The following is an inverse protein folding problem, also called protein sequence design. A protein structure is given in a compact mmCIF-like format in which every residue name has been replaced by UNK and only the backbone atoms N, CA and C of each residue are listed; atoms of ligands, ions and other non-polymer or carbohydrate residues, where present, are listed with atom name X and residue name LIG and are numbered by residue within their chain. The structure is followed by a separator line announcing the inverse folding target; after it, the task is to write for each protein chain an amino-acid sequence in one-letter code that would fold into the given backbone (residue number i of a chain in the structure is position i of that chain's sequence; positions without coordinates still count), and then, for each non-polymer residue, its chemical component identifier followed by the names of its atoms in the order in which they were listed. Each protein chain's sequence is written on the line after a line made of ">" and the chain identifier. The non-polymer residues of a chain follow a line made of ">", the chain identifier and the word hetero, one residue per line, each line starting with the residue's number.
data_IF_182376502786
#
_entry.id   IF_182376502786
#
_cell.length_a   1.000
_cell.length_b   1.000
_cell.length_c   1.000
_cell.angle_alpha   90.00
_cell.angle_beta   90.00
_cell.angle_gamma   90.00
#
_symmetry.space_group_name_H-M   'P 1'
#
loop_
_entity.id
_entity.type
_entity.pdbx_description
1 polymer ?
#
# COMPACT_ATOMS: atom_id res chain seq x y z
N UNK A 1 -3.38 -9.94 10.27
CA UNK A 1 -1.64 -10.07 11.43
C UNK A 1 -1.16 -9.47 11.02
N UNK A 2 -0.59 -9.13 9.31
CA UNK A 2 0.47 -8.73 9.08
C UNK A 2 1.55 -7.85 9.14
N UNK A 3 0.71 -6.47 9.34
CA UNK A 3 0.82 -5.06 9.22
C UNK A 3 1.47 -4.62 11.34
N UNK A 4 0.83 -5.25 11.96
CA UNK A 4 1.32 -5.03 13.51
C UNK A 4 2.82 -6.23 13.83
N UNK A 5 2.68 -7.07 12.80
CA UNK A 5 3.88 -7.94 12.69
C UNK A 5 5.08 -7.15 12.22
N UNK A 6 5.13 -7.01 11.21
CA UNK A 6 5.97 -6.25 10.49
C UNK A 6 6.37 -4.87 11.14
N UNK A 7 5.73 -4.12 11.48
CA UNK A 7 5.64 -3.06 12.43
C UNK A 7 6.80 -3.43 13.68
N UNK A 8 6.26 -4.51 14.59
CA UNK A 8 6.89 -5.26 15.21
C UNK A 8 8.60 -5.59 15.20
N UNK A 9 8.89 -5.35 13.68
CA UNK A 9 10.20 -6.19 13.50
C UNK A 9 10.82 -5.22 12.41
N UNK A 10 10.58 -3.99 12.89
CA UNK A 10 11.03 -2.66 12.21
C UNK A 10 11.23 -2.92 10.37
N UNK A 11 10.40 -3.45 10.12
CA UNK A 11 10.31 -3.56 8.29
C UNK A 11 9.60 -2.64 7.53
N UNK A 12 9.97 -2.00 6.99
CA UNK A 12 9.54 -0.67 5.96
C UNK A 12 8.45 -1.29 5.17
N UNK A 13 7.56 -0.93 5.11
CA UNK A 13 6.18 -1.68 4.42
C UNK A 13 6.02 -0.71 3.19
N UNK A 14 7.00 0.41 3.39
CA UNK A 14 6.92 1.68 2.20
C UNK A 14 7.79 0.90 1.12
N UNK A 15 8.62 -0.15 1.24
CA UNK A 15 9.57 -0.46 0.41
C UNK A 15 8.64 -1.60 -0.44
N UNK A 16 7.58 -2.28 -0.19
CA UNK A 16 6.85 -3.17 -0.76
C UNK A 16 5.99 -2.71 -2.02
N UNK A 17 6.04 -3.78 -2.88
CA UNK A 17 4.79 -3.42 -3.78
C UNK A 17 3.66 -4.60 -3.72
N UNK A 18 2.25 -4.58 -3.73
CA UNK A 18 1.17 -5.10 -3.93
C UNK A 18 0.43 -5.03 -4.83
N UNK A 19 0.62 -3.97 -5.36
CA UNK A 19 -0.46 -3.14 -6.45
C UNK A 19 -0.56 -4.20 -7.91
N UNK A 20 -1.90 -4.54 -8.23
CA UNK A 20 -1.69 -5.71 -9.59
C UNK A 20 -1.82 -4.36 -10.90
N UNK A 21 -2.44 -3.74 -10.47
CA UNK A 21 -2.62 -2.29 -11.60
C UNK A 21 -1.52 -0.72 -11.64
N UNK A 22 -0.52 -1.37 -10.83
CA UNK A 22 -0.13 0.21 -10.80
C UNK A 22 0.14 1.35 -11.80
N UNK A 23 -0.39 2.17 -11.63
CA UNK A 23 -0.59 3.61 -12.74
C UNK A 23 1.16 4.30 -12.54
N UNK A 24 2.06 4.43 -13.56
CA UNK A 24 3.09 4.76 -14.14
C UNK A 24 3.17 6.42 -13.60
N UNK A 25 3.53 6.64 -13.74
CA UNK A 25 3.91 8.53 -13.45
C UNK A 25 4.91 8.78 -14.53
N UNK A 26 5.10 10.28 -15.23
CA UNK A 26 5.59 10.83 -16.05
C UNK A 26 7.24 11.04 -14.77
N UNK A 27 7.47 10.97 -14.07
CA UNK A 27 8.63 11.03 -12.94
C UNK A 27 9.12 9.77 -13.18
N UNK A 28 8.88 8.68 -13.37
CA UNK A 28 9.40 7.59 -13.32
C UNK A 28 8.96 6.59 -12.08
N UNK A 29 7.96 7.03 -10.86
CA UNK A 29 7.46 6.27 -10.07
C UNK A 29 6.26 5.51 -10.82
N UNK A 30 5.68 4.61 -9.85
CA UNK A 30 4.25 3.85 -9.67
C UNK A 30 3.44 4.20 -8.57
N UNK A 31 2.07 4.41 -8.68
CA UNK A 31 1.12 4.43 -7.45
C UNK A 31 0.57 3.32 -7.45
N UNK A 32 0.00 2.69 -6.51
CA UNK A 32 -1.20 1.80 -6.48
C UNK A 32 -2.52 2.33 -6.64
N UNK A 33 -3.02 1.62 -7.13
CA UNK A 33 -4.25 1.96 -8.27
C UNK A 33 -5.48 2.11 -6.76
N UNK A 34 -5.43 1.91 -5.50
CA UNK A 34 -6.49 1.60 -4.46
C UNK A 34 -7.77 0.75 -4.86
N UNK A 35 -8.12 0.36 -6.10
CA UNK A 35 -9.14 -0.57 -6.32
C UNK A 35 -9.39 -1.68 -6.46
N UNK A 36 -7.84 -2.16 -6.94
CA UNK A 36 -7.69 -3.88 -6.91
C UNK A 36 -7.66 -4.61 -5.97
N UNK A 37 -8.34 -6.24 -6.16
CA UNK A 37 -8.39 -6.56 -4.60
C UNK A 37 -6.82 -6.64 -3.74
N UNK A 38 -6.11 -6.85 -4.35
CA UNK A 38 -4.33 -6.95 -3.52
C UNK A 38 -4.74 -4.80 -2.72
N UNK A 39 -5.05 -4.20 -3.27
CA UNK A 39 -5.02 -2.64 -2.98
C UNK A 39 -6.26 -2.93 -1.41
N UNK A 40 -7.18 -3.14 -1.73
CA UNK A 40 -8.39 -3.24 -1.04
C UNK A 40 -7.84 -4.35 0.40
N UNK A 41 -6.93 -5.46 -0.15
CA UNK A 41 -6.71 -6.35 1.10
C UNK A 41 -5.89 -5.42 1.72
N UNK A 42 -5.03 -4.54 1.69
CA UNK A 42 -3.67 -4.27 1.72
C UNK A 42 -4.19 -2.93 2.72
N UNK A 43 -5.17 -2.40 2.30
CA UNK A 43 -5.87 -0.83 3.15
C UNK A 43 -6.94 -1.73 4.29
N UNK A 44 -7.51 -2.45 3.91
CA UNK A 44 -8.01 -2.96 5.33
C UNK A 44 -6.88 -3.74 6.71
N UNK A 45 -5.73 -4.35 6.26
CA UNK A 45 -4.52 -4.89 6.71
C UNK A 45 -4.06 -3.84 7.40
N UNK A 46 -3.86 -2.43 7.16
CA UNK A 46 -3.59 -1.25 7.73
C UNK A 46 -4.60 -0.34 8.47
N UNK A 47 -6.04 -0.04 7.96
CA UNK A 47 -7.08 0.23 8.95
C UNK A 47 -7.19 -0.75 10.39
N UNK A 48 -6.97 -2.12 10.19
CA UNK A 48 -7.58 -3.03 10.97
C UNK A 48 -5.92 -2.88 12.38
N UNK A 49 -5.14 -2.50 11.61
CA UNK A 49 -3.78 -1.89 12.43
C UNK A 49 -3.93 -0.88 13.07
N UNK A 50 -4.78 0.26 12.36
CA UNK A 50 -4.95 1.28 13.47
C UNK A 50 -3.99 2.67 12.91
N UNK A 51 -3.58 1.54 11.57
CA UNK A 51 -2.29 2.51 10.63
C UNK A 51 -3.07 3.45 9.25
N UNK A 52 -1.79 4.01 8.22
CA UNK A 52 -2.21 4.47 7.54
C UNK A 52 -0.85 3.82 6.91
N UNK A 53 -1.39 3.57 5.46
CA UNK A 53 -0.36 2.58 4.89
C UNK A 53 0.43 3.89 4.11
N UNK A 54 1.87 3.54 3.83
CA UNK A 54 2.76 4.60 3.64
C UNK A 54 2.84 4.71 1.99
N UNK A 55 2.57 3.36 1.22
CA UNK A 55 2.72 3.68 -0.29
C UNK A 55 1.84 4.59 -0.66
N UNK A 56 2.36 5.31 -1.36
CA UNK A 56 1.44 6.07 -2.71
C UNK A 56 0.45 5.74 -3.76
N UNK A 57 -0.84 5.98 -3.13
CA UNK A 57 -1.95 5.27 -4.15
C UNK A 57 -2.68 6.35 -4.95
N UNK A 58 -3.16 6.40 -6.12
CA UNK A 58 -3.92 7.20 -7.24
C UNK A 58 -4.69 8.36 -6.24
N UNK A 59 -4.95 9.59 -6.34
CA UNK A 59 -5.76 10.43 -6.12
C UNK A 59 -7.48 10.43 -7.19
N UNK A 60 -8.37 9.71 -6.78
CA UNK A 60 -9.61 10.22 -7.38
C UNK A 60 -9.21 11.39 -8.16
N UNK A 61 -9.90 11.47 -9.10
CA UNK A 61 -9.93 12.78 -10.14
C UNK A 61 -11.46 12.79 -9.93
#
# INVERSE_FOLDING_TARGET
>A
DIVRRAIELDVDLGLTHTCYDPITTNAGGALACGRCDACALRLKGFAEAGLEDPIAYVACE
#
